data_IF_714493627081
#
_entry.id   IF_714493627081
#
_cell.length_a   1.000
_cell.length_b   1.000
_cell.length_c   1.000
_cell.angle_alpha   90.00
_cell.angle_beta   90.00
_cell.angle_gamma   90.00
#
_symmetry.space_group_name_H-M   'P 1'
#
loop_
_entity.id
_entity.type
_entity.pdbx_description
1 polymer ?
#
# COMPACT_ATOMS: atom_id res chain seq x y z
N UNK A 1 1.85 -15.79 26.55
CA UNK A 1 3.21 -15.37 26.17
C UNK A 1 3.65 -16.12 24.64
N UNK A 2 4.01 -17.43 24.95
CA UNK A 2 4.10 -18.10 23.64
C UNK A 2 2.63 -17.79 22.92
N UNK A 3 2.42 -18.02 21.75
CA UNK A 3 1.37 -17.29 20.81
C UNK A 3 1.60 -15.96 20.57
N UNK A 4 2.29 -15.22 19.86
CA UNK A 4 2.82 -15.25 18.29
C UNK A 4 0.99 -14.66 18.17
N UNK A 5 0.71 -13.82 18.09
CA UNK A 5 -0.35 -13.02 17.26
C UNK A 5 -0.18 -13.62 15.66
N UNK A 6 -0.56 -14.73 15.51
CA UNK A 6 -0.19 -16.03 14.85
C UNK A 6 -1.71 -15.71 13.63
N UNK A 7 -1.97 -14.26 13.10
CA UNK A 7 -3.27 -14.60 12.34
C UNK A 7 -3.30 -12.52 12.58
N UNK A 8 -2.15 -12.11 11.32
CA UNK A 8 -2.93 -11.53 10.54
C UNK A 8 -2.51 -12.36 8.90
N UNK A 9 -2.45 -13.14 9.35
CA UNK A 9 -2.66 -14.69 7.68
C UNK A 9 -3.66 -14.28 7.17
N UNK A 10 -2.63 -14.24 5.90
CA UNK A 10 -3.48 -14.68 4.62
C UNK A 10 -4.67 -14.01 3.63
N UNK A 11 -3.90 -12.87 3.47
CA UNK A 11 -4.22 -12.72 1.64
C UNK A 11 -2.93 -12.26 0.91
N UNK A 12 -1.62 -12.77 0.22
CA UNK A 12 -1.15 -12.08 -0.46
C UNK A 12 -0.87 -13.09 -1.55
N UNK A 13 -1.85 -12.43 -2.32
CA UNK A 13 -1.93 -12.83 -3.87
C UNK A 13 -2.12 -12.14 -4.86
N UNK A 14 -1.42 -12.01 -5.47
CA UNK A 14 -1.27 -10.57 -6.74
C UNK A 14 -0.51 -9.26 -6.50
N UNK A 15 0.56 -9.00 -6.37
CA UNK A 15 0.75 -8.19 -7.13
C UNK A 15 0.84 -6.64 -7.06
N UNK A 16 1.54 -6.13 -6.49
CA UNK A 16 1.32 -4.65 -6.14
C UNK A 16 2.23 -4.01 -5.26
N UNK A 17 2.70 -3.11 -4.98
CA UNK A 17 3.86 -2.73 -3.84
C UNK A 17 3.31 -1.67 -2.72
N UNK A 18 2.95 -2.16 -1.38
CA UNK A 18 3.25 -1.13 -0.39
C UNK A 18 3.84 -1.10 0.54
N UNK A 19 4.70 0.36 0.83
CA UNK A 19 6.22 -0.24 1.80
C UNK A 19 5.44 0.71 3.02
N UNK A 20 5.61 0.21 4.19
CA UNK A 20 5.30 0.61 5.68
C UNK A 20 6.97 1.00 6.37
N UNK A 21 6.98 1.94 7.44
CA UNK A 21 8.04 2.18 7.82
C UNK A 21 8.65 1.30 8.99
N UNK A 22 7.03 0.48 9.71
CA UNK A 22 7.22 -0.35 10.67
C UNK A 22 7.10 -1.79 10.33
N UNK A 23 6.86 -2.53 8.73
CA UNK A 23 7.23 -3.43 8.33
C UNK A 23 7.98 -4.02 7.06
N UNK A 24 9.50 -4.36 7.22
CA UNK A 24 10.24 -4.67 6.15
C UNK A 24 9.91 -6.09 5.21
N UNK A 25 8.91 -6.97 5.48
CA UNK A 25 8.38 -8.36 5.21
C UNK A 25 7.30 -7.86 4.40
N UNK A 26 7.81 -8.38 3.04
CA UNK A 26 6.61 -8.65 2.40
C UNK A 26 5.38 -7.84 2.02
N UNK A 27 5.23 -7.05 0.24
CA UNK A 27 4.68 -6.08 0.23
C UNK A 27 4.49 -6.22 -1.74
N UNK A 28 2.40 -6.39 -1.31
CA UNK A 28 1.91 -6.53 -2.57
C UNK A 28 0.17 -6.24 -1.97
N UNK A 29 -0.36 -5.36 -2.69
CA UNK A 29 -1.38 -4.92 -2.15
C UNK A 29 -2.47 -5.08 -3.00
N UNK A 30 -3.44 -6.15 -2.80
CA UNK A 30 -4.86 -6.64 -3.52
C UNK A 30 -6.30 -5.52 -3.19
N UNK A 31 -6.16 -4.50 -3.20
CA UNK A 31 -7.50 -4.17 -2.53
C UNK A 31 -8.53 -4.07 -3.28
N UNK A 32 -8.51 -4.28 -4.96
CA UNK A 32 -10.01 -4.96 -5.24
C UNK A 32 -10.34 -6.34 -5.10
N UNK A 33 -9.57 -7.32 -5.03
CA UNK A 33 -9.74 -8.43 -4.34
C UNK A 33 -11.24 -8.75 -3.26
N UNK A 34 -11.22 -8.06 -2.26
CA UNK A 34 -12.70 -8.00 -1.47
C UNK A 34 -12.53 -7.10 -0.49
N UNK A 35 -14.14 -6.87 -0.20
CA UNK A 35 -14.75 -5.80 0.43
C UNK A 35 -14.36 -6.01 1.59
N UNK A 36 -14.12 -7.16 2.57
CA UNK A 36 -13.11 -6.97 3.16
C UNK A 36 -12.06 -5.88 3.78
N UNK A 37 -11.32 -6.00 2.79
CA UNK A 37 -10.21 -5.10 2.59
C UNK A 37 -10.71 -3.79 3.04
N UNK A 38 -11.59 -3.18 2.27
CA UNK A 38 -12.60 -1.75 2.39
C UNK A 38 -13.12 -1.63 4.14
N UNK A 39 -13.70 -2.77 4.56
CA UNK A 39 -14.87 -2.74 5.93
C UNK A 39 -13.13 -2.45 7.00
N UNK A 40 -12.30 -3.41 6.74
CA UNK A 40 -11.24 -3.00 8.00
C UNK A 40 -10.14 -1.76 7.79
N UNK A 41 -10.44 -1.27 6.91
CA UNK A 41 -9.63 0.10 6.69
C UNK A 41 -10.92 1.44 7.31
N UNK A 42 -11.60 0.87 7.02
CA UNK A 42 -12.87 2.13 8.00
C UNK A 42 -12.75 2.11 9.70
N UNK A 43 -12.73 0.41 9.83
CA UNK A 43 -12.36 0.28 11.76
C UNK A 43 -11.26 0.83 12.00
N UNK A 44 -10.42 0.15 11.32
CA UNK A 44 -8.69 0.55 11.71
C UNK A 44 -7.63 1.61 10.91
N UNK A 45 -8.38 1.95 10.04
CA UNK A 45 -7.07 3.52 9.40
C UNK A 45 -6.71 4.44 10.07
N UNK A 46 -7.08 5.06 11.21
CA UNK A 46 -6.49 5.56 11.98
C UNK A 46 -5.71 5.27 12.70
N UNK A 47 -4.42 5.08 11.66
CA UNK A 47 -2.69 5.02 12.32
C UNK A 47 -2.09 5.67 11.94
N UNK A 48 -1.50 6.75 13.37
CA UNK A 48 -1.05 7.79 13.06
C UNK A 48 0.70 7.86 13.06
N UNK A 49 1.02 7.12 13.34
CA UNK A 49 2.41 6.92 13.80
C UNK A 49 3.22 5.93 12.75
N UNK A 50 2.63 5.96 11.04
CA UNK A 50 3.32 5.38 9.72
C UNK A 50 3.00 5.50 9.02
N UNK A 51 4.42 6.08 8.10
CA UNK A 51 4.22 6.43 6.75
C UNK A 51 3.64 5.06 6.11
N UNK A 52 2.66 5.56 4.43
CA UNK A 52 2.46 4.63 3.95
C UNK A 52 2.56 4.82 2.37
N UNK A 53 3.15 4.40 1.53
CA UNK A 53 3.47 4.33 -0.01
C UNK A 53 2.74 3.92 -0.83
N UNK A 54 1.63 3.86 -1.66
CA UNK A 54 1.18 3.45 -2.73
C UNK A 54 1.42 3.93 -3.97
N UNK A 55 2.12 2.61 -4.07
CA UNK A 55 2.84 2.68 -5.82
C UNK A 55 2.11 1.56 -6.48
N UNK A 56 0.75 2.23 -7.64
CA UNK A 56 0.38 1.44 -9.03
C UNK A 56 0.86 1.79 -9.90
N UNK A 57 1.14 0.62 -10.87
CA UNK A 57 1.29 0.54 -12.61
C UNK A 57 -0.03 0.97 -13.41
N UNK A 58 -0.16 1.79 -14.32
CA UNK A 58 -1.25 1.72 -14.98
C UNK A 58 -1.53 0.48 -16.12
N UNK A 59 -0.63 -0.43 -15.94
CA UNK A 59 -0.92 -1.50 -16.74
C UNK A 59 -1.17 -2.41 -16.03
N UNK A 60 -1.18 -2.51 -15.25
CA UNK A 60 -1.86 -3.87 -14.31
C UNK A 60 -3.27 -3.85 -14.61
N UNK A 61 -4.15 -2.41 -14.96
CA UNK A 61 -5.29 -2.70 -15.73
C UNK A 61 -6.16 -1.90 -14.39
N UNK A 62 -7.37 -1.51 -14.82
CA UNK A 62 -8.08 -0.44 -14.11
C UNK A 62 -8.77 -0.74 -13.08
N UNK A 63 -8.89 -1.70 -13.12
CA UNK A 63 -9.27 -2.41 -10.85
C UNK A 63 -8.19 -2.61 -9.92
N UNK A 64 -7.27 -2.26 -10.49
CA UNK A 64 -6.06 -1.88 -9.61
C UNK A 64 -5.82 0.26 -8.94
N UNK A 65 -6.14 0.72 -10.34
CA UNK A 65 -6.10 1.82 -10.36
C UNK A 65 -7.24 2.17 -9.23
N UNK A 66 -8.14 1.52 -9.61
CA UNK A 66 -9.50 2.08 -8.89
C UNK A 66 -9.23 1.66 -7.61
N UNK A 67 -9.21 0.22 -6.90
CA UNK A 67 -8.90 -0.49 -5.92
C UNK A 67 -8.26 0.54 -5.15
N UNK A 68 -6.84 1.24 -5.56
CA UNK A 68 -5.78 2.22 -4.78
C UNK A 68 -6.86 3.62 -4.33
N UNK A 69 -7.23 3.63 -5.76
CA UNK A 69 -7.89 5.13 -5.25
C UNK A 69 -8.88 5.15 -4.44
N UNK A 70 -9.32 3.98 -4.10
CA UNK A 70 -10.92 4.10 -3.09
C UNK A 70 -10.40 3.54 -2.06
N UNK A 71 -9.16 2.76 -1.76
CA UNK A 71 -7.63 2.03 -0.48
C UNK A 71 -7.19 3.99 -0.49
N UNK A 72 -6.96 5.01 -0.73
CA UNK A 72 -6.79 6.02 -0.24
C UNK A 72 -7.25 7.07 0.07
N UNK A 73 -9.03 6.61 -0.60
CA UNK A 73 -9.54 7.67 0.22
C UNK A 73 -10.10 6.61 1.67
N UNK A 74 -10.38 5.96 1.82
CA UNK A 74 -10.83 4.92 2.98
C UNK A 74 -10.06 5.47 4.21
N UNK A 75 -8.47 5.33 3.85
CA UNK A 75 -7.65 5.95 4.81
C UNK A 75 -7.43 7.40 5.13
N UNK A 76 -8.09 8.04 3.88
CA UNK A 76 -8.00 9.63 4.29
C UNK A 76 -9.09 9.66 5.31
N UNK A 77 -10.54 9.33 4.91
CA UNK A 77 -11.67 9.25 5.72
C UNK A 77 -11.66 8.67 7.02
N UNK A 78 -11.12 7.73 7.15
CA UNK A 78 -10.57 7.22 8.54
C UNK A 78 -9.47 7.76 9.59
N UNK A 79 -9.17 8.96 9.44
CA UNK A 79 -8.70 10.22 9.24
C UNK A 79 -7.05 9.50 9.57
N UNK A 80 -6.21 8.61 8.62
CA UNK A 80 -4.92 8.93 8.32
C UNK A 80 -5.01 10.40 7.65
N UNK A 81 -3.60 10.62 8.12
CA UNK A 81 -2.66 11.67 8.20
C UNK A 81 -2.20 11.53 6.78
N UNK A 82 -2.19 12.91 6.08
CA UNK A 82 -2.29 13.34 4.74
C UNK A 82 -0.61 13.42 4.19
N UNK A 83 -0.18 13.90 5.23
CA UNK A 83 1.40 13.91 5.12
C UNK A 83 2.08 12.46 5.46
N UNK A 84 1.30 11.81 6.32
CA UNK A 84 1.72 9.83 6.07
C UNK A 84 1.54 9.33 5.01
N UNK A 85 0.73 9.78 4.25
CA UNK A 85 0.73 9.21 2.48
C UNK A 85 0.45 9.59 1.43
N UNK A 86 1.21 8.59 0.97
CA UNK A 86 1.86 8.96 -1.14
C UNK A 86 1.38 7.94 -1.47
N UNK A 87 0.35 8.41 -2.75
CA UNK A 87 0.37 7.24 -4.26
C UNK A 87 0.70 8.10 -5.25
N UNK A 88 1.04 7.03 -5.57
CA UNK A 88 2.00 7.11 -6.97
C UNK A 88 1.31 5.70 -8.09
N UNK A 89 0.53 6.43 -9.16
CA UNK A 89 -0.02 5.89 -10.12
C UNK A 89 0.57 6.06 -11.32
N UNK A 90 1.60 5.15 -11.88
CA UNK A 90 2.61 5.46 -13.35
C UNK A 90 1.61 4.93 -14.18
N UNK A 91 0.69 5.47 -15.04
CA UNK A 91 0.34 5.23 -16.08
C UNK A 91 0.95 4.36 -17.21
N UNK A 92 2.20 4.21 -17.45
CA UNK A 92 3.14 3.76 -18.46
C UNK A 92 3.75 2.88 -17.86
N UNK A 93 3.93 2.70 -16.48
CA UNK A 93 4.48 1.77 -15.38
C UNK A 93 4.02 -0.16 -16.16
N UNK A 94 4.89 -0.86 -15.55
CA UNK A 94 4.50 -2.22 -16.30
C UNK A 94 4.64 -3.32 -14.75
N UNK A 95 3.87 -4.04 -14.67
CA UNK A 95 3.59 -4.87 -13.82
C UNK A 95 5.15 -6.03 -13.93
N UNK A 96 6.39 -5.22 -13.19
CA UNK A 96 7.48 -5.75 -13.69
C UNK A 96 8.64 -5.45 -12.78
N UNK A 97 9.60 -6.02 -12.62
CA UNK A 97 10.90 -5.60 -11.84
C UNK A 97 11.66 -4.61 -12.09
N UNK A 98 11.43 -3.98 -13.40
CA UNK A 98 11.93 -3.03 -14.36
C UNK A 98 11.67 -2.11 -13.28
N UNK A 99 10.22 -1.76 -13.43
CA UNK A 99 9.32 -0.87 -13.12
C UNK A 99 10.01 -0.32 -11.72
N UNK A 100 9.84 -1.40 -10.75
CA UNK A 100 9.72 -1.42 -9.13
C UNK A 100 10.77 -0.63 -8.85
N UNK A 101 12.12 -1.19 -9.20
CA UNK A 101 13.25 -0.64 -9.40
C UNK A 101 13.57 0.57 -9.49
N UNK A 102 12.83 0.78 -10.51
CA UNK A 102 12.86 2.16 -10.93
C UNK A 102 12.42 3.23 -10.10
N UNK A 103 11.21 2.52 -9.13
CA UNK A 103 10.46 3.68 -8.14
C UNK A 103 11.05 3.34 -6.79
N UNK A 104 12.05 2.52 -6.42
CA UNK A 104 12.44 2.16 -5.51
C UNK A 104 13.24 3.39 -4.71
N UNK A 105 14.33 3.80 -5.35
CA UNK A 105 14.94 4.87 -4.76
C UNK A 105 13.87 5.88 -4.41
N UNK A 106 12.56 6.08 -4.93
CA UNK A 106 11.47 7.45 -4.80
C UNK A 106 10.93 7.09 -3.27
N UNK A 107 10.43 5.75 -3.40
CA UNK A 107 10.07 5.18 -2.30
C UNK A 107 10.31 5.17 -0.83
N UNK A 108 11.83 4.59 -0.74
CA UNK A 108 13.38 4.76 -0.01
C UNK A 108 13.34 6.66 1.00
N UNK A 109 13.33 7.11 -0.11
CA UNK A 109 13.78 8.71 0.07
C UNK A 109 12.44 9.23 0.68
N UNK A 110 11.12 9.07 0.11
CA UNK A 110 9.94 9.08 0.64
C UNK A 110 9.64 8.93 2.63
N UNK A 111 9.95 7.74 2.37
CA UNK A 111 9.67 6.87 3.41
C UNK A 111 10.89 7.20 4.69
N UNK A 112 12.13 7.17 4.56
CA UNK A 112 13.25 7.76 5.41
C UNK A 112 13.61 9.00 4.90
N UNK A 113 13.46 9.85 4.47
CA UNK A 113 14.09 11.14 4.10
C UNK A 113 15.91 11.24 4.07
N UNK A 114 15.82 9.60 3.62
CA UNK A 114 17.39 9.64 3.22
C UNK A 114 17.88 10.72 2.39
N UNK A 115 18.75 11.87 2.72
CA UNK A 115 19.47 12.83 1.64
C UNK A 115 20.78 12.37 1.31
#
# INVERSE_FOLDING_TARGET
MKHFISIFITICFTFSIVYSQNTVEKIATSFWFSNKVEKFTKEHGNINKVKLFLLVSGKEGEKMVSGTKIMKKLLLDAGFKHKNLKTIINPNGAHNEVFWKSEFLNVVNWLYNIK
#
